data_IF_372019485220
#
_entry.id   IF_372019485220
#
_cell.length_a   1.000
_cell.length_b   1.000
_cell.length_c   1.000
_cell.angle_alpha   90.00
_cell.angle_beta   90.00
_cell.angle_gamma   90.00
#
_symmetry.space_group_name_H-M   'P 1'
#
loop_
_entity.id
_entity.type
_entity.pdbx_description
1 polymer ?
#
# COMPACT_ATOMS: atom_id res chain seq x y z
N UNK A 1 23.65 6.37 -11.91
CA UNK A 1 22.67 6.79 -12.99
C UNK A 1 22.52 6.24 -14.57
N UNK A 2 23.66 5.41 -14.76
CA UNK A 2 23.48 4.74 -16.05
C UNK A 2 22.97 3.63 -16.36
N UNK A 3 22.44 3.18 -15.04
CA UNK A 3 21.88 1.23 -15.45
C UNK A 3 20.20 1.97 -15.59
N UNK A 4 19.32 2.46 -15.04
CA UNK A 4 18.15 2.96 -15.54
C UNK A 4 17.78 3.62 -16.96
N UNK A 5 18.97 4.29 -17.55
CA UNK A 5 19.15 4.50 -18.84
C UNK A 5 19.29 3.23 -19.83
N UNK A 6 19.84 2.78 -19.55
CA UNK A 6 19.99 1.18 -20.42
C UNK A 6 19.08 0.45 -20.63
N UNK A 7 18.29 0.66 -19.31
CA UNK A 7 16.73 -0.39 -19.55
C UNK A 7 16.07 0.03 -19.95
N UNK A 8 15.72 1.85 -20.60
CA UNK A 8 14.72 2.12 -20.65
C UNK A 8 15.08 2.55 -22.16
N UNK A 9 16.26 2.72 -22.69
CA UNK A 9 16.58 2.42 -23.98
C UNK A 9 17.04 1.93 -24.98
N UNK A 10 16.85 0.77 -24.42
CA UNK A 10 17.43 -0.87 -25.33
C UNK A 10 16.49 -0.90 -26.39
N UNK A 11 16.80 -1.31 -27.90
CA UNK A 11 15.47 -1.86 -28.66
C UNK A 11 15.08 -3.03 -28.52
N UNK A 12 14.19 -3.34 -28.29
CA UNK A 12 13.65 -4.56 -27.92
C UNK A 12 13.01 -5.62 -26.65
N UNK A 13 12.98 -4.95 -25.59
CA UNK A 13 11.83 -5.58 -24.75
C UNK A 13 10.61 -4.27 -24.74
N UNK A 14 9.37 -4.78 -25.14
CA UNK A 14 8.40 -4.41 -24.85
C UNK A 14 8.03 -4.59 -23.61
N UNK A 15 7.95 -3.88 -23.07
CA UNK A 15 7.35 -3.84 -21.66
C UNK A 15 5.73 -4.43 -22.02
N UNK A 16 5.66 -5.58 -21.84
CA UNK A 16 4.00 -6.29 -22.49
C UNK A 16 2.98 -5.36 -22.04
N UNK A 17 2.92 -4.01 -22.85
CA UNK A 17 1.79 -2.68 -22.43
C UNK A 17 0.39 -3.63 -22.53
N UNK A 18 -0.33 -3.87 -22.14
CA UNK A 18 -1.70 -4.91 -22.16
C UNK A 18 -2.50 -3.17 -22.69
N UNK A 19 -2.90 -3.44 -23.78
CA UNK A 19 -3.78 -2.23 -24.41
C UNK A 19 -4.56 -1.02 -23.74
N UNK A 20 -4.87 -1.88 -22.45
CA UNK A 20 -5.73 -1.54 -21.21
C UNK A 20 -5.40 -1.37 -19.85
N UNK A 21 -4.08 -1.15 -19.92
CA UNK A 21 -2.60 -1.23 -18.33
C UNK A 21 -2.68 0.43 -18.60
N UNK A 22 -3.45 1.23 -19.07
CA UNK A 22 -3.41 2.78 -18.62
C UNK A 22 -3.97 3.22 -17.53
N UNK A 23 -4.74 2.66 -16.27
CA UNK A 23 -5.23 2.69 -15.43
C UNK A 23 -5.09 1.25 -14.12
N UNK A 24 -5.00 2.06 -12.90
CA UNK A 24 -4.77 1.21 -12.02
C UNK A 24 -5.57 1.90 -11.17
N UNK A 25 -6.34 0.88 -10.59
CA UNK A 25 -7.13 1.29 -9.31
C UNK A 25 -6.02 1.55 -8.28
N UNK A 26 -6.65 3.18 -7.60
CA UNK A 26 -6.00 3.81 -6.57
C UNK A 26 -6.60 3.12 -5.23
N UNK A 27 -5.63 2.80 -3.70
CA UNK A 27 -6.20 2.53 -2.80
C UNK A 27 -6.00 3.96 -1.69
N UNK A 28 -7.19 4.51 -1.53
CA UNK A 28 -6.70 5.45 -0.61
C UNK A 28 -6.56 5.08 0.96
N UNK A 29 -5.76 5.99 1.17
CA UNK A 29 -5.46 6.06 2.82
C UNK A 29 -5.66 7.24 3.98
N UNK A 30 -6.51 7.12 4.83
CA UNK A 30 -6.40 8.54 5.64
C UNK A 30 -6.47 7.73 7.36
N UNK A 31 -5.80 8.63 7.69
CA UNK A 31 -5.41 8.80 9.08
C UNK A 31 -5.99 9.29 10.31
N UNK A 32 -5.78 8.81 11.43
CA UNK A 32 -6.32 8.78 12.54
C UNK A 32 -7.30 9.86 13.13
N UNK A 33 -7.69 11.31 12.18
CA UNK A 33 -7.94 12.06 13.19
C UNK A 33 -9.77 12.51 13.06
N UNK A 34 -10.82 12.38 14.47
CA UNK A 34 -12.11 12.85 14.27
C UNK A 34 -12.87 11.56 14.87
N UNK A 35 -13.72 11.90 15.37
CA UNK A 35 -15.25 11.25 15.98
C UNK A 35 -15.85 10.32 14.77
N UNK A 36 -16.80 9.47 15.06
CA UNK A 36 -17.49 8.54 14.25
C UNK A 36 -18.17 8.81 13.19
N UNK A 37 -18.52 10.55 13.35
CA UNK A 37 -18.85 11.42 12.31
C UNK A 37 -18.16 12.05 11.39
N UNK A 38 -16.60 12.42 12.00
CA UNK A 38 -15.54 12.72 10.65
C UNK A 38 -15.15 11.97 9.86
N UNK A 39 -15.07 10.75 10.71
CA UNK A 39 -14.59 9.15 9.92
C UNK A 39 -15.89 9.52 8.52
N UNK A 40 -16.84 8.96 9.01
CA UNK A 40 -17.96 8.93 7.81
C UNK A 40 -17.95 9.79 7.21
N UNK A 41 -18.04 11.27 7.54
CA UNK A 41 -17.52 12.40 6.49
C UNK A 41 -16.28 11.89 5.25
N UNK A 42 -15.47 11.46 5.78
CA UNK A 42 -13.26 11.25 5.13
C UNK A 42 -14.30 10.27 4.03
N UNK A 43 -15.15 8.49 4.63
CA UNK A 43 -14.97 7.95 3.91
C UNK A 43 -16.48 8.42 2.79
N UNK A 44 -17.36 8.88 2.87
CA UNK A 44 -18.19 9.30 1.95
C UNK A 44 -17.72 10.40 1.20
N UNK A 45 -16.80 10.91 1.46
CA UNK A 45 -15.60 11.86 0.29
C UNK A 45 -15.11 11.06 -0.32
N UNK A 46 -14.35 9.94 -0.06
CA UNK A 46 -13.49 8.96 -0.93
C UNK A 46 -14.03 8.36 -0.99
N UNK A 47 -15.53 8.05 -1.23
CA UNK A 47 -16.20 7.03 -2.06
C UNK A 47 -16.80 8.11 -3.45
N UNK A 48 -17.30 9.50 -2.90
CA UNK A 48 -17.74 10.81 -3.94
C UNK A 48 -16.46 10.86 -5.04
N UNK A 49 -15.38 10.80 -5.02
CA UNK A 49 -13.98 10.67 -5.26
C UNK A 49 -13.40 9.11 -6.13
N UNK A 50 -14.54 8.09 -6.07
CA UNK A 50 -14.41 6.88 -6.75
C UNK A 50 -13.46 6.12 -6.37
N UNK A 51 -13.31 6.48 -4.98
CA UNK A 51 -12.22 4.98 -4.14
C UNK A 51 -12.99 4.00 -3.71
N UNK A 52 -13.22 3.05 -4.58
CA UNK A 52 -13.47 1.57 -3.97
C UNK A 52 -12.84 0.50 -2.69
N UNK A 53 -11.21 1.16 -2.45
CA UNK A 53 -10.30 0.23 -1.73
C UNK A 53 -10.02 1.65 -0.75
N UNK A 54 -10.58 1.35 0.48
CA UNK A 54 -10.21 2.44 1.46
C UNK A 54 -8.88 1.96 2.52
N UNK A 55 -8.05 2.56 2.90
CA UNK A 55 -7.24 1.88 3.97
C UNK A 55 -7.33 3.08 5.25
N UNK A 56 -7.32 2.63 6.20
CA UNK A 56 -7.92 2.91 7.68
C UNK A 56 -6.51 2.91 8.60
N UNK A 57 -5.95 3.86 9.36
CA UNK A 57 -5.33 3.48 10.63
C UNK A 57 -6.15 2.80 11.68
N UNK A 58 -5.28 2.36 12.12
CA UNK A 58 -6.36 1.62 13.61
C UNK A 58 -5.14 2.51 15.11
N UNK A 59 -6.12 3.19 16.01
CA UNK A 59 -5.04 4.15 16.67
C UNK A 59 -4.30 4.02 18.15
N UNK A 60 -5.62 2.55 18.62
CA UNK A 60 -5.40 1.92 19.83
C UNK A 60 -4.32 0.75 19.53
N UNK A 61 -3.48 0.27 20.52
CA UNK A 61 -3.07 -1.03 20.76
C UNK A 61 -3.13 -1.50 22.21
N UNK A 62 -2.54 -2.70 22.42
CA UNK A 62 -2.86 -4.00 23.28
C UNK A 62 -2.46 -2.58 25.20
N UNK A 63 -1.75 -1.62 25.08
CA UNK A 63 -1.39 -0.26 26.06
C UNK A 63 -2.99 0.39 26.28
N UNK A 64 -4.06 0.51 25.61
CA UNK A 64 -4.93 0.93 25.79
C UNK A 64 -6.17 0.57 26.51
N UNK A 65 -6.01 -1.36 26.53
CA UNK A 65 -6.83 -2.33 26.91
C UNK A 65 -8.11 -2.26 26.30
N UNK A 66 -8.62 -2.84 27.34
CA UNK A 66 -10.39 -3.38 25.98
C UNK A 66 -10.53 -2.18 25.49
N UNK A 67 -10.59 -0.75 26.03
CA UNK A 67 -11.60 0.24 25.89
C UNK A 67 -11.16 0.54 24.26
N UNK A 68 -9.56 0.29 24.08
CA UNK A 68 -8.64 0.70 23.00
C UNK A 68 -9.61 -0.17 21.83
N UNK A 69 -9.45 -1.98 22.08
CA UNK A 69 -10.29 -2.72 21.27
C UNK A 69 -11.36 -2.62 21.28
N UNK A 70 -12.50 -1.52 21.74
CA UNK A 70 -13.35 -1.37 21.19
C UNK A 70 -14.01 -0.51 20.73
N UNK A 71 -12.74 0.54 20.47
CA UNK A 71 -13.21 1.84 19.27
C UNK A 71 -12.14 1.63 18.21
N UNK A 72 -10.86 0.41 17.98
CA UNK A 72 -10.52 -0.03 16.43
C UNK A 72 -11.99 -0.87 16.03
N UNK A 73 -12.74 -1.96 16.95
CA UNK A 73 -13.72 -2.90 16.09
C UNK A 73 -15.23 -1.64 15.96
N UNK A 74 -15.32 -0.60 16.94
CA UNK A 74 -16.01 0.56 16.20
C UNK A 74 -15.87 0.67 15.19
N UNK A 75 -14.76 1.41 15.00
CA UNK A 75 -13.75 2.04 13.64
C UNK A 75 -14.68 0.84 12.33
N UNK A 76 -14.25 -0.12 12.47
CA UNK A 76 -14.69 -0.83 11.47
C UNK A 76 -16.01 -0.88 11.23
N UNK A 77 -16.91 -1.28 12.34
CA UNK A 77 -18.40 -0.81 12.02
C UNK A 77 -18.84 0.03 11.32
N UNK A 78 -18.65 1.05 11.67
CA UNK A 78 -19.14 2.06 11.36
C UNK A 78 -18.44 2.74 9.73
N UNK A 79 -17.25 2.41 9.51
CA UNK A 79 -16.78 2.46 7.77
C UNK A 79 -17.93 1.51 7.38
N UNK A 80 -17.78 0.44 8.06
CA UNK A 80 -18.77 -0.65 6.73
C UNK A 80 -20.42 -0.27 6.43
N UNK A 81 -20.81 0.15 7.62
CA UNK A 81 -21.79 0.66 7.81
C UNK A 81 -22.14 2.32 6.66
N UNK A 82 -20.97 2.66 6.76
CA UNK A 82 -21.02 3.75 6.08
C UNK A 82 -20.90 3.91 4.68
N UNK A 83 -19.43 2.73 3.89
CA UNK A 83 -19.82 2.75 2.49
C UNK A 83 -20.29 1.26 2.08
N UNK A 84 -21.41 0.65 3.00
CA UNK A 84 -22.06 -0.51 2.45
C UNK A 84 -20.75 -1.87 2.06
N UNK A 85 -21.18 -2.60 1.36
CA UNK A 85 -20.67 -4.11 0.94
C UNK A 85 -19.48 -4.12 0.13
N UNK A 86 -19.70 -3.21 -1.15
CA UNK A 86 -19.26 -3.23 -2.27
C UNK A 86 -17.84 -2.42 -2.23
N UNK A 87 -17.48 -2.10 -1.10
CA UNK A 87 -16.16 -0.96 -0.84
C UNK A 87 -15.37 -1.86 -0.21
N UNK A 88 -13.96 -2.05 -0.92
CA UNK A 88 -12.83 -2.65 0.14
C UNK A 88 -12.72 -2.03 1.29
N UNK A 89 -12.07 -2.12 2.59
CA UNK A 89 -11.68 -1.67 3.92
C UNK A 89 -10.91 -2.54 4.45
N UNK A 90 -9.54 -1.67 4.61
CA UNK A 90 -8.58 -2.71 5.01
C UNK A 90 -7.75 -1.62 5.98
N UNK A 91 -7.51 -2.60 6.88
CA UNK A 91 -6.62 -1.69 8.50
C UNK A 91 -5.24 -1.94 8.55
N UNK A 92 -4.37 -0.98 9.29
CA UNK A 92 -3.03 -0.63 9.72
C UNK A 92 -3.02 -0.23 10.70
N UNK A 93 -2.29 -1.25 11.74
CA UNK A 93 -2.30 -0.71 12.86
C UNK A 93 -0.55 -0.92 13.23
N UNK A 94 -0.13 -0.44 12.02
CA UNK A 94 1.83 -0.10 12.21
C UNK A 94 2.23 -0.85 13.08
N UNK A 95 2.30 -1.68 13.10
CA UNK A 95 3.40 -2.67 14.25
C UNK A 95 3.18 -2.61 15.78
N UNK A 96 2.25 -1.89 16.32
CA UNK A 96 1.95 -1.89 17.22
C UNK A 96 1.16 -2.98 18.23
N UNK A 97 0.96 -3.75 17.90
CA UNK A 97 -0.16 -4.90 18.76
C UNK A 97 0.96 -6.22 18.85
N UNK A 98 0.28 -6.67 19.97
CA UNK A 98 0.59 -7.85 20.49
C UNK A 98 -0.41 -8.96 19.62
N UNK A 99 -0.09 -10.47 19.68
CA UNK A 99 -0.66 -11.81 18.89
C UNK A 99 -1.93 -11.60 19.74
N UNK A 100 -2.41 -11.52 20.87
CA UNK A 100 -3.58 -12.06 22.07
C UNK A 100 -4.56 -10.61 21.08
N UNK A 101 -4.31 -9.32 21.15
CA UNK A 101 -4.43 -8.16 20.46
C UNK A 101 -5.27 -8.42 19.16
N UNK A 102 -4.22 -8.62 18.36
CA UNK A 102 -4.79 -8.81 17.07
C UNK A 102 -5.71 -10.09 17.21
N UNK A 103 -6.08 -11.31 17.27
CA UNK A 103 -6.72 -12.28 17.36
C UNK A 103 -7.74 -12.06 17.84
N UNK A 104 -8.20 -10.79 19.06
CA UNK A 104 -9.61 -10.34 19.93
C UNK A 104 -10.15 -9.65 18.61
N UNK A 105 -9.09 -8.33 17.91
CA UNK A 105 -9.56 -7.85 16.83
C UNK A 105 -10.52 -8.64 15.83
N UNK A 106 -9.35 -9.27 15.33
CA UNK A 106 -9.82 -10.15 13.88
C UNK A 106 -10.99 -10.84 14.10
N UNK A 107 -11.15 -11.18 15.22
CA UNK A 107 -12.43 -12.43 15.67
C UNK A 107 -13.62 -11.86 15.66
N UNK A 108 -13.63 -10.28 16.48
CA UNK A 108 -14.26 -9.40 16.54
C UNK A 108 -14.61 -8.52 15.52
N UNK A 109 -14.48 -8.27 14.26
CA UNK A 109 -14.06 -7.58 12.78
C UNK A 109 -14.60 -8.38 11.49
N UNK A 110 -14.52 -9.90 11.88
CA UNK A 110 -14.34 -10.87 10.92
C UNK A 110 -15.81 -10.82 10.23
N UNK A 111 -17.00 -10.65 10.58
CA UNK A 111 -18.17 -10.29 10.53
C UNK A 111 -18.52 -9.25 9.40
N UNK A 112 -17.69 -7.84 9.41
CA UNK A 112 -17.71 -7.17 8.62
C UNK A 112 -16.56 -6.78 7.23
N UNK A 113 -15.99 -8.29 7.15
CA UNK A 113 -15.10 -8.73 5.73
C UNK A 113 -14.23 -7.76 5.35
N UNK A 114 -12.95 -7.64 6.54
CA UNK A 114 -12.04 -6.35 5.89
C UNK A 114 -11.29 -7.71 4.62
N UNK A 115 -10.42 -6.57 4.22
CA UNK A 115 -9.93 -7.05 2.97
C UNK A 115 -8.38 -7.42 3.49
N UNK A 116 -7.71 -7.42 4.09
CA UNK A 116 -6.76 -7.32 5.14
C UNK A 116 -6.16 -6.66 6.41
N UNK A 117 -5.97 -6.87 7.41
CA UNK A 117 -5.18 -6.60 8.46
C UNK A 117 -3.71 -6.22 8.05
N UNK A 118 -3.06 -5.16 8.00
CA UNK A 118 -2.01 -4.65 7.48
C UNK A 118 -0.62 -4.14 8.54
N UNK A 119 0.47 -5.08 9.30
CA UNK A 119 1.54 -4.61 9.91
C UNK A 119 0.87 -5.00 11.47
N UNK A 120 0.08 -5.84 11.67
CA UNK A 120 -0.28 -6.15 13.18
C UNK A 120 0.75 -5.63 13.97
N UNK A 121 2.31 -6.70 13.49
CA UNK A 121 3.78 -6.98 14.73
C UNK A 121 4.64 -5.93 13.87
N UNK A 122 5.51 -5.91 14.93
CA UNK A 122 6.78 -5.81 14.03
C UNK A 122 7.51 -6.55 12.93
N UNK A 123 8.11 -6.56 12.05
CA UNK A 123 8.73 -7.07 10.92
C UNK A 123 9.29 -8.09 11.52
N UNK A 124 10.10 -8.31 12.82
CA UNK A 124 10.67 -9.52 13.12
C UNK A 124 9.97 -10.32 13.75
N UNK A 125 8.69 -10.41 13.87
CA UNK A 125 8.00 -11.15 14.60
C UNK A 125 7.42 -12.32 13.72
N UNK A 126 7.93 -13.03 13.39
CA UNK A 126 7.57 -13.67 12.36
C UNK A 126 6.54 -14.97 12.62
N UNK A 127 6.33 -15.77 13.79
CA UNK A 127 6.31 -16.36 14.39
C UNK A 127 4.77 -16.01 15.04
N UNK A 128 4.31 -14.69 15.22
CA UNK A 128 3.80 -14.15 15.42
C UNK A 128 2.33 -13.49 14.30
N UNK A 129 3.07 -13.52 13.19
CA UNK A 129 2.25 -13.63 11.45
C UNK A 129 1.88 -15.24 11.18
N UNK A 130 2.45 -16.20 11.39
CA UNK A 130 2.47 -17.30 11.39
C UNK A 130 0.97 -17.14 11.75
N UNK A 131 1.22 -17.50 13.27
CA UNK A 131 0.04 -17.86 14.23
C UNK A 131 -1.25 -17.30 13.95
N UNK A 132 -0.92 -15.67 13.76
CA UNK A 132 -2.22 -14.78 13.29
C UNK A 132 -2.65 -15.60 11.97
N UNK A 133 -2.23 -15.74 11.17
CA UNK A 133 -2.52 -16.30 9.51
C UNK A 133 -3.19 -17.55 9.92
N UNK A 134 -3.16 -18.40 10.78
CA UNK A 134 -3.56 -19.73 10.67
C UNK A 134 -5.00 -19.77 11.67
N UNK A 135 -4.90 -18.40 12.43
CA UNK A 135 -6.15 -18.36 13.52
C UNK A 135 -7.28 -17.15 12.96
N UNK A 136 -7.31 -16.82 11.54
CA UNK A 136 -8.29 -15.73 11.27
C UNK A 136 -8.25 -15.93 9.92
N UNK A 137 -9.61 -15.83 9.47
CA UNK A 137 -9.99 -15.97 7.73
C UNK A 137 -9.57 -14.22 7.45
N UNK A 138 -9.09 -13.33 7.79
CA UNK A 138 -8.84 -11.81 7.54
C UNK A 138 -7.70 -12.05 6.60
N UNK A 139 -7.44 -12.03 5.84
CA UNK A 139 -5.93 -11.71 5.08
C UNK A 139 -5.07 -10.98 5.64
N UNK A 140 -3.84 -11.54 5.85
CA UNK A 140 -2.54 -10.33 6.57
C UNK A 140 -1.86 -10.03 5.60
N UNK A 141 -1.34 -8.94 6.15
CA UNK A 141 -0.70 -8.16 4.67
C UNK A 141 0.85 -7.37 5.91
N UNK A 142 1.62 -7.50 5.09
CA UNK A 142 2.90 -6.50 5.63
C UNK A 142 3.59 -6.62 4.76
N UNK A 143 4.84 -5.56 4.60
CA UNK A 143 5.80 -5.24 3.50
C UNK A 143 6.64 -4.10 3.42
N UNK A 144 6.20 -2.98 3.78
CA UNK A 144 6.24 -1.83 3.33
C UNK A 144 7.90 -1.47 3.92
N UNK A 145 8.52 -2.27 5.53
CA UNK A 145 9.43 -2.11 6.10
C UNK A 145 10.49 -3.09 5.51
N UNK A 146 9.82 -3.92 4.64
CA UNK A 146 11.11 -4.76 4.05
C UNK A 146 11.79 -4.36 2.90
N UNK A 147 13.17 -4.80 2.90
CA UNK A 147 14.17 -4.54 2.35
C UNK A 147 15.09 -5.47 1.45
N UNK A 148 14.07 -6.21 0.65
CA UNK A 148 14.35 -7.08 -0.60
C UNK A 148 13.85 -8.42 -0.35
N UNK A 149 13.28 -8.65 -1.56
CA UNK A 149 12.54 -9.93 -1.89
C UNK A 149 13.33 -11.40 -0.65
N UNK A 150 14.07 -11.17 0.02
CA UNK A 150 14.36 -12.23 0.93
C UNK A 150 13.43 -12.52 2.10
N UNK A 151 13.29 -11.34 2.76
CA UNK A 151 12.26 -11.18 4.08
C UNK A 151 10.74 -11.27 3.04
N UNK A 152 10.46 -11.17 2.14
CA UNK A 152 9.31 -11.24 1.45
C UNK A 152 9.41 -13.20 1.58
N UNK A 153 10.14 -13.72 0.70
CA UNK A 153 10.56 -14.93 0.68
C UNK A 153 10.03 -15.88 2.03
N UNK A 154 10.85 -15.53 3.07
CA UNK A 154 10.51 -16.19 4.19
C UNK A 154 9.22 -15.78 4.91
N UNK A 155 8.23 -15.08 4.68
CA UNK A 155 7.36 -14.65 5.25
C UNK A 155 6.06 -15.20 4.16
N UNK A 156 6.00 -15.60 3.32
CA UNK A 156 5.44 -16.19 1.90
C UNK A 156 5.66 -17.72 2.34
N UNK A 157 6.96 -18.15 2.46
CA UNK A 157 6.94 -19.82 2.39
C UNK A 157 6.19 -20.46 4.01
N UNK A 158 6.41 -19.64 4.75
CA UNK A 158 5.80 -19.70 6.37
C UNK A 158 4.56 -19.49 6.22
N UNK A 159 3.65 -18.83 5.07
CA UNK A 159 2.32 -19.12 4.69
C UNK A 159 1.89 -17.99 5.78
N UNK A 160 2.35 -16.86 6.33
CA UNK A 160 2.76 -16.01 7.37
C UNK A 160 1.00 -14.50 6.82
N UNK A 161 2.26 -14.17 5.30
CA UNK A 161 1.04 -13.49 4.72
C UNK A 161 0.79 -13.93 3.45
N UNK A 162 -0.46 -13.11 2.99
CA UNK A 162 -1.15 -12.95 1.25
C UNK A 162 -1.16 -11.98 1.06
N UNK A 163 -0.51 -10.68 1.47
CA UNK A 163 -0.45 -9.67 0.98
C UNK A 163 0.61 -8.69 1.08
N UNK A 164 1.31 -8.98 0.16
CA UNK A 164 2.80 -7.88 0.87
C UNK A 164 2.84 -6.28 -0.12
N UNK A 165 3.09 -5.50 0.63
CA UNK A 165 3.19 -4.00 0.69
C UNK A 165 4.57 -3.66 0.15
N UNK A 166 5.47 -4.44 -0.08
CA UNK A 166 7.02 -3.51 -0.34
C UNK A 166 6.49 -2.35 -1.49
N UNK A 167 7.89 -1.31 -0.35
CA UNK A 167 7.71 -0.11 -1.08
C UNK A 167 8.47 -0.23 -2.30
N UNK A 168 9.05 0.46 -3.53
CA UNK A 168 9.90 0.78 -4.28
C UNK A 168 11.01 1.68 -3.75
N UNK A 169 10.28 2.46 -2.65
CA UNK A 169 12.21 3.30 -2.20
C UNK A 169 12.51 2.44 -0.70
N UNK A 170 12.00 1.45 -0.11
CA UNK A 170 12.90 0.25 0.66
C UNK A 170 13.02 -0.74 0.42
N UNK A 171 12.79 -1.64 -0.66
CA UNK A 171 13.13 -2.74 -0.95
C UNK A 171 14.21 -2.93 -1.89
N UNK A 172 14.49 -1.79 -2.70
CA UNK A 172 15.74 -1.91 -3.33
C UNK A 172 15.55 -1.35 -4.73
N UNK A 173 14.75 -0.96 -4.82
CA UNK A 173 14.15 -0.26 -6.52
C UNK A 173 13.03 -1.06 -7.37
N UNK A 174 12.70 -0.31 -8.50
CA UNK A 174 12.25 -1.26 -9.19
C UNK A 174 12.44 -1.99 -9.64
N UNK A 175 13.58 -2.74 -9.99
CA UNK A 175 14.31 -3.80 -9.93
C UNK A 175 13.78 -5.34 -9.29
N UNK A 176 14.22 -4.63 -7.83
CA UNK A 176 13.76 -5.61 -6.54
C UNK A 176 11.92 -5.91 -6.69
N UNK A 177 11.40 -4.22 -6.65
CA UNK A 177 9.85 -5.07 -6.96
C UNK A 177 9.34 -5.72 -8.06
N UNK A 178 9.57 -5.96 -9.07
CA UNK A 178 9.35 -6.97 -10.43
C UNK A 178 10.11 -8.07 -9.87
N UNK A 179 10.85 -8.45 -8.80
CA UNK A 179 11.32 -9.71 -8.56
C UNK A 179 10.48 -10.22 -7.42
N UNK A 180 10.06 -9.00 -6.77
CA UNK A 180 8.85 -9.55 -5.42
C UNK A 180 7.83 -9.56 -6.35
N UNK A 181 7.14 -8.81 -7.21
CA UNK A 181 6.04 -9.25 -7.62
C UNK A 181 6.28 -11.37 -8.24
N UNK A 182 7.14 -11.22 -9.01
CA UNK A 182 7.40 -12.82 -9.70
C UNK A 182 7.28 -13.99 -8.35
N UNK A 183 7.81 -13.21 -7.07
CA UNK A 183 7.56 -14.30 -6.64
C UNK A 183 6.66 -14.19 -5.84
N UNK A 184 5.87 -13.45 -5.46
CA UNK A 184 4.23 -13.01 -4.93
C UNK A 184 3.72 -13.87 -5.74
N UNK A 185 3.56 -14.01 -7.10
CA UNK A 185 2.48 -14.41 -8.43
C UNK A 185 3.09 -16.26 -8.13
N UNK A 186 4.08 -16.41 -7.45
CA UNK A 186 4.49 -17.70 -7.20
C UNK A 186 3.67 -18.65 -6.20
N UNK A 187 3.67 -17.70 -5.27
CA UNK A 187 2.77 -18.16 -3.82
C UNK A 187 1.19 -17.61 -3.93
N UNK A 188 0.95 -17.74 -5.08
CA UNK A 188 -0.72 -16.63 -5.06
C UNK A 188 -0.97 -15.69 -3.85
N UNK A 189 0.07 -15.04 -3.62
CA UNK A 189 -0.08 -13.52 -2.83
C UNK A 189 -0.14 -12.61 -3.59
N UNK A 190 -0.67 -11.50 -3.35
CA UNK A 190 -1.22 -10.43 -3.71
C UNK A 190 -0.02 -9.14 -3.82
N UNK A 191 0.57 -8.82 -4.71
CA UNK A 191 2.09 -7.34 -4.72
C UNK A 191 0.95 -6.29 -4.19
N UNK A 192 0.94 -5.21 -3.42
CA UNK A 192 0.40 -3.94 -3.72
C UNK A 192 1.10 -3.14 -3.14
N UNK A 193 1.95 -2.40 -3.66
CA UNK A 193 3.02 -1.64 -3.77
C UNK A 193 2.92 -0.83 -2.76
N UNK A 194 3.06 0.06 -1.39
CA UNK A 194 3.50 0.82 -0.16
C UNK A 194 3.84 1.77 -1.33
N UNK A 195 2.66 3.19 -0.59
CA UNK A 195 2.58 4.75 -1.23
C UNK A 195 3.31 5.34 -1.46
N UNK A 196 4.44 5.41 -1.00
CA UNK A 196 5.95 6.51 -0.61
C UNK A 196 6.26 6.73 -2.43
N UNK A 197 6.35 5.89 -3.28
CA UNK A 197 6.90 6.45 -4.88
C UNK A 197 5.39 5.55 -5.73
N UNK A 198 4.55 6.53 -5.72
CA UNK A 198 3.90 5.68 -6.81
C UNK A 198 3.90 6.21 -7.88
N UNK A 199 4.82 6.68 -8.60
CA UNK A 199 5.36 6.92 -9.68
C UNK A 199 5.72 5.78 -10.34
N UNK A 200 6.93 4.96 -9.45
CA UNK A 200 7.62 4.39 -9.67
C UNK A 200 6.67 2.49 -9.62
N UNK A 201 5.86 2.89 -8.67
CA UNK A 201 4.65 1.63 -8.24
C UNK A 201 3.90 1.45 -9.36
N UNK A 202 2.87 2.68 -9.35
CA UNK A 202 2.25 2.30 -10.92
C UNK A 202 2.53 1.78 -12.11
N UNK A 203 4.19 2.32 -12.46
CA UNK A 203 4.64 1.49 -13.31
C UNK A 203 4.85 0.20 -13.37
N UNK A 204 5.54 -0.33 -12.38
CA UNK A 204 5.40 -2.08 -12.15
C UNK A 204 4.11 -2.67 -11.99
N UNK A 205 3.34 -1.82 -11.36
CA UNK A 205 1.91 -2.86 -11.24
C UNK A 205 1.13 -2.80 -12.79
N UNK A 206 1.40 -1.91 -13.53
CA UNK A 206 0.86 -1.62 -14.62
C UNK A 206 1.53 -2.64 -15.66
N UNK A 207 2.76 -3.06 -15.07
CA UNK A 207 3.47 -4.38 -16.16
C UNK A 207 3.21 -5.55 -15.83
N UNK A 208 2.69 -5.93 -14.33
CA UNK A 208 2.19 -6.80 -13.92
C UNK A 208 0.63 -7.64 -14.29
N UNK A 209 0.46 -8.88 -13.88
CA UNK A 209 -0.97 -9.33 -13.84
C UNK A 209 -1.78 -8.44 -12.77
N UNK A 210 -2.98 -8.36 -12.93
CA UNK A 210 -4.00 -7.89 -11.83
C UNK A 210 -4.28 -9.16 -11.05
N UNK A 211 -3.95 -9.88 -11.15
CA UNK A 211 -4.28 -11.32 -10.33
C UNK A 211 -2.69 -11.14 -9.45
N UNK A 212 -1.79 -10.51 -9.61
CA UNK A 212 -0.83 -10.87 -8.88
C UNK A 212 -0.57 -9.12 -7.82
N UNK A 213 -1.19 -7.99 -8.93
CA UNK A 213 -1.07 -6.78 -8.46
C UNK A 213 -2.64 -5.72 -8.83
N UNK A 214 -3.37 -5.85 -7.86
CA UNK A 214 -4.46 -5.73 -8.24
C UNK A 214 -4.32 -3.90 -8.17
N UNK A 215 -3.73 -3.58 -7.58
CA UNK A 215 -4.23 -2.32 -6.81
C UNK A 215 -2.87 -1.42 -6.44
N UNK A 216 -2.52 -0.23 -5.89
CA UNK A 216 -1.38 0.61 -6.25
C UNK A 216 -1.54 1.88 -5.10
N UNK A 217 -1.03 1.71 -3.79
CA UNK A 217 -1.77 2.77 -2.65
C UNK A 217 -1.03 3.77 -3.06
N UNK A 218 -1.80 4.90 -2.55
CA UNK A 218 -2.05 7.06 -2.97
C UNK A 218 -2.09 6.90 -1.59
N UNK A 219 -1.40 7.96 -0.91
CA UNK A 219 -1.68 8.14 0.66
C UNK A 219 -2.30 9.57 0.49
N UNK A 220 -3.30 9.73 0.39
CA UNK A 220 -3.89 10.99 -0.34
C UNK A 220 -3.45 11.58 0.85
N UNK A 221 -3.10 11.85 2.15
CA UNK A 221 -3.06 12.96 3.17
C UNK A 221 -1.28 13.67 3.10
N UNK A 222 -0.41 12.65 2.56
CA UNK A 222 0.80 12.71 2.19
C UNK A 222 1.43 13.32 1.11
N UNK A 223 0.65 12.85 -0.11
CA UNK A 223 0.95 13.22 -1.47
C UNK A 223 1.40 14.31 -1.81
N UNK A 224 0.54 15.58 -1.48
CA UNK A 224 1.25 16.78 -1.92
C UNK A 224 2.42 17.09 -1.23
N UNK A 225 2.70 16.74 -0.16
CA UNK A 225 3.84 17.25 -0.01
C UNK A 225 5.05 16.25 -0.17
N UNK A 226 5.12 14.90 -0.69
CA UNK A 226 6.24 14.00 -1.16
C UNK A 226 6.60 14.59 -2.41
N UNK A 227 5.31 14.99 -3.65
CA UNK A 227 5.54 15.43 -4.73
C UNK A 227 5.52 16.55 -5.09
N UNK A 228 5.72 17.61 -3.83
CA UNK A 228 6.04 19.02 -3.75
C UNK A 228 6.79 19.83 -4.82
N UNK A 229 8.02 18.93 -5.17
CA UNK A 229 8.73 19.80 -6.40
C UNK A 229 8.82 18.54 -7.51
N UNK A 230 7.63 17.81 -7.52
CA UNK A 230 7.18 17.49 -9.35
C UNK A 230 6.20 18.50 -9.36
N UNK A 231 6.61 18.86 -10.89
CA UNK A 231 6.38 19.31 -12.12
C UNK A 231 4.62 19.04 -12.26
N UNK A 232 4.52 17.74 -12.49
CA UNK A 232 3.35 16.85 -12.85
C UNK A 232 3.02 15.16 -11.80
N UNK A 233 2.82 15.97 -10.20
CA UNK A 233 2.31 14.87 -9.17
C UNK A 233 1.26 13.83 -9.54
N UNK A 234 1.19 12.48 -9.43
CA UNK A 234 0.07 12.09 -9.89
C UNK A 234 -1.09 12.18 -8.97
N UNK A 235 -1.95 11.84 -9.68
CA UNK A 235 -3.70 12.85 -9.28
C UNK A 235 -4.57 11.81 -9.30
N UNK A 236 -4.85 11.21 -9.14
CA UNK A 236 -6.21 10.29 -8.76
C UNK A 236 -7.38 10.92 -9.59
N UNK A 237 -8.17 10.45 -10.43
CA UNK A 237 -9.37 10.49 -10.83
C UNK A 237 -9.91 9.48 -11.04
N UNK A 238 -11.51 9.46 -10.43
CA UNK A 238 -12.14 8.35 -10.11
C UNK A 238 -11.93 7.53 -9.25
N UNK A 239 -10.74 7.40 -8.17
CA UNK A 239 -9.99 6.11 -7.95
C UNK A 239 -9.20 5.64 -8.54
N UNK A 240 -8.65 5.99 -10.22
CA UNK A 240 -7.19 5.79 -10.47
C UNK A 240 -6.57 6.81 -11.00
N UNK A 241 -5.60 5.82 -11.31
CA UNK A 241 -4.11 6.72 -11.18
C UNK A 241 -3.93 6.11 -13.40
N UNK A 242 -3.72 7.32 -13.51
CA UNK A 242 -3.19 7.28 -14.91
C UNK A 242 -1.48 6.92 -14.99
N UNK A 243 -0.99 6.07 -16.49
CA UNK A 243 0.31 6.17 -16.56
C UNK A 243 0.30 6.96 -17.80
N UNK A 244 1.49 8.03 -16.80
CA UNK A 244 2.22 9.25 -17.61
C UNK A 244 2.68 9.01 -19.02
N UNK A 245 2.38 9.41 -19.99
CA UNK A 245 3.06 9.45 -21.26
C UNK A 245 4.69 10.03 -22.15
N UNK A 246 5.51 9.92 -20.73
CA UNK A 246 6.56 10.82 -20.64
C UNK A 246 7.44 9.96 -20.42
N UNK A 247 8.70 10.33 -20.57
CA UNK A 247 10.22 9.36 -20.79
C UNK A 247 10.29 9.18 -19.25
N UNK A 248 10.90 7.51 -18.84
CA UNK A 248 11.07 7.28 -17.51
C UNK A 248 9.81 7.56 -16.37
N UNK A 249 9.73 7.60 -15.64
CA UNK A 249 8.93 7.36 -14.39
C UNK A 249 7.38 8.65 -15.29
N UNK A 250 7.80 9.63 -15.69
CA UNK A 250 7.14 10.82 -16.20
C UNK A 250 7.03 12.17 -15.24
N UNK A 251 8.00 11.52 -14.44
CA UNK A 251 8.56 12.75 -13.04
C UNK A 251 9.69 13.86 -13.37
N UNK A 252 9.03 15.24 -13.30
CA UNK A 252 9.77 16.47 -13.87
C UNK A 252 10.04 17.55 -12.63
N UNK A 253 11.41 17.68 -12.44
CA UNK A 253 11.06 18.78 -11.18
C UNK A 253 10.62 19.98 -11.35
N UNK A 254 9.85 20.23 -10.70
CA UNK A 254 9.17 21.91 -10.90
C UNK A 254 10.34 22.89 -10.56
N UNK A 255 10.89 23.80 -11.19
CA UNK A 255 12.04 24.45 -11.41
C UNK A 255 11.76 25.70 -10.79
N UNK A 256 10.50 25.92 -10.47
CA UNK A 256 10.54 27.62 -10.00
C UNK A 256 9.93 27.16 -8.84
N UNK A 257 10.35 25.91 -7.76
CA UNK A 257 9.89 25.76 -6.49
C UNK A 257 11.68 25.69 -6.17
N UNK A 258 12.20 25.19 -6.63
CA UNK A 258 13.92 25.06 -6.43
C UNK A 258 14.83 26.76 -5.91
N UNK A 259 14.49 26.69 -4.65
CA UNK A 259 15.29 28.04 -3.91
C UNK A 259 17.23 27.97 -4.07
N UNK A 260 17.68 26.73 -3.77
CA UNK A 260 19.27 26.41 -4.09
C UNK A 260 19.23 25.19 -4.25
N UNK A 261 20.29 25.19 -5.11
CA UNK A 261 21.17 23.70 -5.37
C UNK A 261 22.48 24.18 -5.13
N UNK A 262 22.98 22.50 -4.19
CA UNK A 262 24.83 22.57 -4.09
C UNK A 262 24.97 21.52 -4.89
N UNK A 263 26.01 21.22 -5.63
CA UNK A 263 26.92 20.83 -6.21
C UNK A 263 27.27 19.85 -5.29
N UNK A 264 26.97 18.24 -5.07
CA UNK A 264 27.88 17.44 -3.92
C UNK A 264 28.97 17.14 -4.66
N UNK A 265 30.05 17.35 -4.41
CA UNK A 265 31.43 16.64 -4.84
C UNK A 265 31.67 15.43 -3.55
N UNK A 266 31.93 14.08 -4.59
CA UNK A 266 31.89 12.70 -3.61
C UNK A 266 33.69 12.84 -3.77
N UNK A 267 34.70 13.50 -2.48
CA UNK A 267 36.40 12.53 -2.60
C UNK A 267 36.24 11.31 -2.31
#
# INVERSE_FOLDING_TARGET
MGFARALLRGPGLPVARRPDAREGDGLWLDGLVGGARARRQTCDGAEAQGFRHQKWFLAYGPGDGAAGLEKNIELVRVLREAVGPEVDLMFDAFMGWDLNYAMAWCAAVEQYRPRWLEEAFHVDKLDSFVQLARETTIPIATGEHFYGRWEVKDFLEAQAISVVQADPEWCGGVSELVKICALGSAFDAHVIPHGHNVHAAMHVVASQSPMTCPLVEFLILKMASYYFFDKHPPVPVGGKLELPDRPGFGMELDEAKIEKRTRLSWS
#
